data_IF_875580531266
#
_entry.id   IF_875580531266
#
_cell.length_a   1.000
_cell.length_b   1.000
_cell.length_c   1.000
_cell.angle_alpha   90.00
_cell.angle_beta   90.00
_cell.angle_gamma   90.00
#
_symmetry.space_group_name_H-M   'P 1'
#
loop_
_entity.id
_entity.type
_entity.pdbx_description
1 polymer ?
#
# COMPACT_ATOMS: atom_id res chain seq x y z
N UNK A 1 -7.02 3.51 -3.86
CA UNK A 1 -6.20 2.34 -3.29
C UNK A 1 -7.50 1.49 -2.86
N UNK A 2 -6.93 0.42 -3.11
CA UNK A 2 -7.41 -1.03 -3.12
C UNK A 2 -8.47 -0.54 -2.09
N UNK A 3 -8.43 -0.66 -0.92
CA UNK A 3 -9.63 -0.38 0.11
C UNK A 3 -10.59 0.84 -0.63
N UNK A 4 -10.54 1.86 -0.94
CA UNK A 4 -11.54 2.40 -1.77
C UNK A 4 -12.42 1.34 -3.04
N UNK A 5 -11.93 0.85 -3.51
CA UNK A 5 -12.33 -0.33 -4.45
C UNK A 5 -13.03 -1.48 -3.37
N UNK A 6 -12.18 -1.63 -2.26
CA UNK A 6 -13.40 -2.43 -1.61
C UNK A 6 -14.35 -1.67 -0.61
N UNK A 7 -14.42 -0.45 -0.78
CA UNK A 7 -15.59 -0.01 0.02
C UNK A 7 -15.40 0.58 1.65
N UNK A 8 -14.18 0.58 1.90
CA UNK A 8 -13.57 0.54 2.75
C UNK A 8 -13.54 2.30 3.62
N UNK A 9 -13.73 2.32 4.75
CA UNK A 9 -13.02 4.19 4.91
C UNK A 9 -11.51 4.42 4.52
N UNK A 10 -11.47 5.39 4.10
CA UNK A 10 -10.58 6.05 3.85
C UNK A 10 -9.68 7.00 4.90
N UNK A 11 -10.37 7.05 5.86
CA UNK A 11 -9.61 7.65 7.01
C UNK A 11 -8.99 6.01 7.55
N UNK A 12 -9.03 4.88 7.18
CA UNK A 12 -8.15 3.92 7.87
C UNK A 12 -7.38 3.58 7.28
N UNK A 13 -6.77 4.08 6.20
CA UNK A 13 -5.71 3.84 5.50
C UNK A 13 -4.42 3.79 6.63
N UNK A 14 -4.16 4.79 7.64
CA UNK A 14 -3.33 4.86 8.42
C UNK A 14 -3.00 3.47 9.15
N UNK A 15 -4.35 2.61 9.55
CA UNK A 15 -4.85 1.51 10.60
C UNK A 15 -4.47 0.16 9.62
N UNK A 16 -4.09 0.23 8.15
CA UNK A 16 -4.31 -0.79 7.32
C UNK A 16 -2.56 -0.68 7.22
N UNK A 17 -2.19 0.35 6.79
CA UNK A 17 -0.30 0.50 6.75
C UNK A 17 0.07 0.00 8.06
N UNK A 18 -0.02 0.43 9.07
CA UNK A 18 0.49 -0.27 10.76
C UNK A 18 0.09 -1.59 10.37
N UNK A 19 -1.24 -2.35 10.19
CA UNK A 19 -1.37 -3.64 9.96
C UNK A 19 -0.13 -4.37 9.02
N UNK A 20 0.05 -3.80 8.02
CA UNK A 20 0.78 -4.05 6.97
C UNK A 20 2.09 -3.86 7.32
N UNK A 21 2.31 -2.78 7.63
CA UNK A 21 4.20 -2.81 8.44
C UNK A 21 4.08 -4.11 9.26
N UNK A 22 3.68 -4.62 10.14
CA UNK A 22 3.59 -5.65 11.05
C UNK A 22 3.54 -6.93 10.25
N UNK A 23 2.95 -6.72 9.44
CA UNK A 23 3.01 -8.30 9.01
C UNK A 23 4.35 -8.38 7.67
N UNK A 24 4.78 -7.40 7.46
CA UNK A 24 6.15 -7.36 6.19
C UNK A 24 7.42 -6.78 6.98
N UNK A 25 7.39 -6.05 7.65
CA UNK A 25 8.59 -5.39 8.38
C UNK A 25 9.27 -6.35 8.91
N UNK A 26 9.89 -7.23 7.94
CA UNK A 26 11.13 -8.23 9.11
C UNK A 26 12.27 -8.19 8.30
N UNK A 27 12.72 -7.02 7.87
CA UNK A 27 14.23 -6.22 7.34
C UNK A 27 15.06 -6.30 8.59
N UNK A 28 15.19 -6.83 9.60
CA UNK A 28 15.97 -5.90 11.26
C UNK A 28 15.25 -7.26 12.68
N UNK A 29 14.65 -8.35 12.07
CA UNK A 29 13.23 -9.46 13.18
C UNK A 29 14.29 -10.91 13.11
N UNK A 30 14.93 -11.65 14.02
CA UNK A 30 14.96 -13.04 14.10
C UNK A 30 13.57 -13.51 13.35
N UNK A 31 13.32 -13.91 12.58
CA UNK A 31 12.19 -15.33 12.37
C UNK A 31 11.71 -16.21 13.18
N UNK A 32 13.01 -16.78 14.38
CA UNK A 32 12.05 -17.67 15.61
C UNK A 32 11.65 -16.70 16.71
N UNK A 33 12.34 -15.50 16.36
CA UNK A 33 11.57 -14.63 17.78
C UNK A 33 9.83 -15.04 18.11
N UNK A 34 9.45 -15.73 19.04
CA UNK A 34 8.07 -15.75 19.54
C UNK A 34 7.52 -14.41 19.96
N UNK A 35 7.72 -13.08 19.93
CA UNK A 35 7.38 -11.83 20.27
C UNK A 35 6.82 -11.32 18.48
N UNK A 36 8.12 -11.05 18.00
CA UNK A 36 7.46 -11.48 15.98
C UNK A 36 6.24 -12.12 15.50
N UNK A 37 6.04 -13.53 16.09
CA UNK A 37 5.17 -14.39 15.67
C UNK A 37 4.10 -13.71 16.81
N UNK A 38 3.95 -13.60 17.33
CA UNK A 38 2.17 -12.94 18.42
C UNK A 38 2.19 -11.70 17.86
N UNK A 39 3.14 -10.74 17.16
CA UNK A 39 2.33 -9.58 16.82
C UNK A 39 1.97 -9.67 15.29
N UNK A 40 2.48 -10.55 14.46
CA UNK A 40 1.93 -11.25 13.34
C UNK A 40 0.77 -11.46 13.82
N UNK A 41 0.40 -12.47 14.37
CA UNK A 41 -0.81 -13.28 14.70
C UNK A 41 -1.86 -12.17 14.83
N UNK A 42 -1.42 -11.27 16.09
CA UNK A 42 -2.38 -10.12 16.53
C UNK A 42 -2.55 -9.31 15.11
N UNK A 43 -2.06 -8.58 14.96
CA UNK A 43 -2.11 -7.93 13.19
C UNK A 43 -3.13 -8.33 12.20
N UNK A 44 -3.04 -9.75 12.39
CA UNK A 44 -3.53 -10.78 10.99
C UNK A 44 -5.12 -10.75 12.09
N UNK A 45 -5.34 -11.19 12.94
CA UNK A 45 -6.57 -11.07 13.74
C UNK A 45 -7.34 -9.97 13.87
N UNK A 46 -6.67 -8.91 14.42
CA UNK A 46 -7.31 -7.28 14.00
C UNK A 46 -7.85 -6.97 13.05
N UNK A 47 -7.09 -7.36 11.67
CA UNK A 47 -7.19 -7.19 10.16
C UNK A 47 -8.40 -8.13 9.54
N UNK A 48 -8.80 -9.34 10.21
CA UNK A 48 -9.66 -10.23 9.88
C UNK A 48 -10.84 -9.51 10.51
N UNK A 49 -10.66 -9.55 11.84
CA UNK A 49 -11.90 -8.46 12.41
C UNK A 49 -12.56 -7.69 11.68
N UNK A 50 -11.96 -6.94 11.46
CA UNK A 50 -12.19 -5.79 10.99
C UNK A 50 -12.72 -6.00 9.47
N UNK A 51 -12.25 -6.83 8.83
CA UNK A 51 -13.07 -7.16 7.30
C UNK A 51 -14.27 -8.07 7.54
N UNK A 52 -14.16 -9.11 8.85
CA UNK A 52 -15.21 -9.66 8.99
C UNK A 52 -17.17 -8.49 9.11
N UNK A 53 -16.46 -7.38 10.62
CA UNK A 53 -17.50 -6.69 10.04
C UNK A 53 -17.94 -6.00 9.00
N UNK A 54 -16.99 -5.92 8.38
CA UNK A 54 -17.48 -4.63 6.91
C UNK A 54 -18.49 -5.81 6.11
N UNK A 55 -17.99 -6.89 6.19
CA UNK A 55 -17.91 -7.97 5.04
C UNK A 55 -20.05 -8.59 5.68
N UNK A 56 -19.94 -8.31 6.61
CA UNK A 56 -21.25 -8.94 7.39
C UNK A 56 -22.21 -7.66 7.13
N UNK A 57 -22.00 -6.46 7.45
CA UNK A 57 -22.70 -5.30 7.06
C UNK A 57 -23.39 -4.61 5.69
N UNK A 58 -21.84 -5.49 4.74
CA UNK A 58 -22.33 -5.84 2.95
C UNK A 58 -23.13 -6.93 2.76
N UNK A 59 -22.86 -7.85 3.53
CA UNK A 59 -24.30 -9.16 3.57
C UNK A 59 -25.66 -8.59 3.70
N UNK A 60 -25.48 -7.86 4.95
CA UNK A 60 -26.75 -7.33 5.08
C UNK A 60 -27.43 -6.09 4.03
N UNK A 61 -26.24 -5.50 3.88
CA UNK A 61 -26.97 -3.89 3.21
C UNK A 61 -25.96 -3.65 1.91
N UNK A 62 -26.15 -4.47 0.81
CA UNK A 62 -25.35 -4.58 -0.35
C UNK A 62 -24.98 -2.41 -0.63
N UNK A 63 -24.03 -2.63 -0.90
CA UNK A 63 -23.71 -1.24 -2.18
C UNK A 63 -23.13 -2.01 -3.02
N UNK A 64 -22.39 -0.50 -3.62
CA UNK A 64 -21.49 -0.47 -4.94
C UNK A 64 -20.31 -0.21 -4.59
N UNK A 65 -19.46 -1.51 -4.22
CA UNK A 65 -18.23 -1.56 -3.91
C UNK A 65 -17.83 -3.49 -3.99
N UNK A 66 -16.65 -4.02 -3.85
CA UNK A 66 -15.93 -4.94 -4.44
C UNK A 66 -16.23 -5.93 -3.41
N UNK A 67 -16.19 -5.46 -1.97
CA UNK A 67 -16.55 -6.56 -0.77
C UNK A 67 -18.35 -7.07 -1.09
N UNK A 68 -19.17 -6.36 -1.59
CA UNK A 68 -20.71 -6.10 -1.63
C UNK A 68 -20.70 -7.16 -2.98
N UNK A 69 -20.14 -6.95 -3.98
CA UNK A 69 -19.73 -7.78 -5.18
C UNK A 69 -19.74 -9.13 -4.57
N UNK A 70 -18.43 -9.54 -4.06
CA UNK A 70 -18.43 -10.81 -3.39
C UNK A 70 -18.94 -11.55 -2.41
N UNK A 71 -19.70 -10.79 -1.98
CA UNK A 71 -20.69 -11.21 -0.78
C UNK A 71 -21.72 -11.46 -1.68
N UNK A 72 -22.24 -10.92 -2.49
CA UNK A 72 -23.55 -11.32 -3.63
C UNK A 72 -23.45 -12.17 -4.73
N UNK A 73 -22.31 -12.30 -4.87
CA UNK A 73 -22.30 -12.83 -6.43
C UNK A 73 -22.08 -14.33 -6.27
N UNK A 74 -22.88 -14.88 -6.94
CA UNK A 74 -22.56 -16.63 -7.49
C UNK A 74 -22.12 -16.56 -8.57
N UNK A 75 -21.32 -17.69 -8.68
CA UNK A 75 -20.30 -17.99 -9.90
C UNK A 75 -20.94 -19.63 -9.68
N UNK A 76 -21.25 -19.97 -11.25
CA UNK A 76 -21.12 -22.11 -11.42
C UNK A 76 -22.44 -21.98 -10.14
N UNK A 77 -22.77 -21.37 -9.74
CA UNK A 77 -24.25 -21.62 -8.70
C UNK A 77 -23.57 -21.74 -7.14
N UNK A 78 -22.66 -21.60 -7.20
CA UNK A 78 -21.92 -21.78 -5.91
C UNK A 78 -21.65 -20.34 -5.77
N UNK A 79 -22.14 -19.39 -3.97
CA UNK A 79 -21.64 -18.11 -3.62
C UNK A 79 -20.78 -18.62 -2.66
N UNK A 80 -19.75 -17.26 -2.58
CA UNK A 80 -18.68 -17.29 -1.76
C UNK A 80 -19.41 -17.08 -0.14
N UNK A 81 -18.85 -17.97 0.91
CA UNK A 81 -18.81 -17.91 2.60
C UNK A 81 -18.31 -16.77 2.67
N UNK A 82 -18.83 -16.00 4.00
CA UNK A 82 -18.08 -14.83 4.46
C UNK A 82 -16.71 -15.23 4.90
N UNK A 83 -16.02 -16.38 5.28
CA UNK A 83 -14.92 -16.38 5.74
C UNK A 83 -14.08 -16.45 4.15
N UNK A 84 -14.76 -16.81 2.94
CA UNK A 84 -14.21 -16.64 1.62
C UNK A 84 -13.44 -15.20 0.73
N UNK A 85 -15.40 -14.35 1.09
CA UNK A 85 -15.05 -13.41 0.65
C UNK A 85 -14.16 -12.18 1.78
N UNK A 86 -13.74 -12.42 2.79
CA UNK A 86 -12.75 -11.61 4.20
C UNK A 86 -11.43 -12.25 3.62
N UNK A 87 -11.25 -13.33 3.65
CA UNK A 87 -9.56 -13.71 2.88
C UNK A 87 -9.60 -13.10 1.60
N UNK A 88 -10.32 -12.68 0.50
CA UNK A 88 -9.97 -12.81 -0.59
C UNK A 88 -9.77 -11.05 -0.29
N UNK A 89 -10.84 -10.17 0.27
CA UNK A 89 -10.63 -8.74 0.71
C UNK A 89 -8.81 -8.49 1.29
N UNK A 90 -8.78 -9.40 2.36
CA UNK A 90 -7.48 -9.36 3.40
C UNK A 90 -6.40 -9.57 2.34
N UNK A 91 -6.20 -10.48 1.41
CA UNK A 91 -5.04 -10.94 -0.17
C UNK A 91 -5.27 -9.63 -0.25
N UNK A 92 -6.61 -8.96 -1.49
CA UNK A 92 -5.96 -7.92 -1.93
C UNK A 92 -5.60 -6.30 -1.47
N UNK A 93 -5.98 -6.13 -0.12
CA UNK A 93 -5.86 -4.85 0.77
C UNK A 93 -4.13 -5.36 0.73
N UNK A 94 -3.92 -6.25 0.87
CA UNK A 94 -2.34 -6.55 1.04
C UNK A 94 -1.33 -6.53 -0.07
N UNK A 95 -2.20 -6.56 -0.85
CA UNK A 95 -1.42 -6.34 -2.54
C UNK A 95 -1.62 -4.96 -2.90
N UNK A 96 -2.45 -4.51 -2.54
CA UNK A 96 -2.31 -3.13 -2.75
C UNK A 96 -1.35 -2.08 -1.95
N UNK A 97 -0.74 -2.76 -0.68
CA UNK A 97 -0.06 -1.93 0.12
C UNK A 97 1.61 -1.87 -0.76
N UNK A 98 1.80 -2.98 -1.12
CA UNK A 98 3.26 -3.52 -1.51
C UNK A 98 3.45 -2.88 -3.09
N UNK A 99 1.97 -2.71 -4.02
CA UNK A 99 2.44 -1.97 -4.94
C UNK A 99 2.10 -0.11 -4.86
N UNK A 100 1.40 -0.14 -3.74
CA UNK A 100 0.95 1.24 -3.48
C UNK A 100 2.72 2.57 -2.80
N UNK A 101 3.45 1.37 -1.91
CA UNK A 101 4.03 1.53 -1.47
C UNK A 101 5.53 1.73 -1.80
N UNK A 102 5.63 0.84 -3.05
CA UNK A 102 6.48 0.51 -4.76
C UNK A 102 6.81 1.96 -5.28
N UNK A 103 5.66 2.39 -5.53
CA UNK A 103 5.08 3.58 -6.68
C UNK A 103 5.54 4.77 -5.90
N UNK A 104 5.42 4.93 -4.20
CA UNK A 104 5.66 6.13 -3.48
C UNK A 104 7.36 6.23 -3.51
N UNK A 105 8.26 4.91 -3.93
CA UNK A 105 9.23 5.48 -3.90
C UNK A 105 10.01 5.86 -5.47
N UNK A 106 8.73 5.10 -6.37
CA UNK A 106 9.69 5.99 -7.56
C UNK A 106 9.63 7.46 -8.27
N UNK A 107 8.28 8.14 -7.41
CA UNK A 107 8.12 9.28 -7.02
C UNK A 107 9.70 10.42 -6.80
N UNK A 108 10.12 10.26 -5.90
CA UNK A 108 11.24 10.04 -5.43
C UNK A 108 12.48 10.82 -5.92
N UNK A 109 12.87 9.98 -6.95
CA UNK A 109 13.72 9.89 -7.75
C UNK A 109 13.66 11.14 -8.85
N UNK A 110 12.82 11.31 -9.55
CA UNK A 110 12.74 12.39 -10.61
C UNK A 110 12.44 14.28 -10.37
N UNK A 111 12.84 14.37 -8.79
CA UNK A 111 12.66 15.42 -7.96
C UNK A 111 13.66 16.34 -8.35
N UNK A 112 15.44 15.77 -8.62
CA UNK A 112 16.30 16.73 -8.24
C UNK A 112 17.14 16.96 -10.07
N UNK A 113 16.51 18.05 -10.42
CA UNK A 113 16.93 18.85 -11.49
C UNK A 113 18.33 19.35 -11.38
N UNK A 114 19.64 18.87 -11.90
CA UNK A 114 20.44 19.88 -12.11
C UNK A 114 20.64 21.38 -12.28
N UNK A 115 20.85 22.21 -11.54
CA UNK A 115 21.34 23.66 -11.63
C UNK A 115 21.99 23.59 -12.90
N UNK A 116 21.25 25.08 -13.59
CA UNK A 116 21.41 24.68 -14.89
C UNK A 116 23.07 25.33 -15.06
N UNK A 117 23.68 25.03 -16.50
CA UNK A 117 24.68 25.54 -16.80
C UNK A 117 24.80 26.89 -17.50
N UNK A 118 25.34 27.73 -16.72
CA UNK A 118 25.31 29.36 -16.97
C UNK A 118 26.67 29.88 -17.85
N UNK A 119 26.90 29.40 -19.16
CA UNK A 119 28.19 30.69 -20.26
C UNK A 119 27.95 31.93 -19.56
N UNK A 120 28.81 32.39 -19.47
CA UNK A 120 29.33 33.75 -20.07
C UNK A 120 30.86 33.56 -20.15
N UNK A 121 30.91 33.81 -21.38
CA UNK A 121 32.38 34.11 -22.26
C UNK A 121 32.73 35.68 -22.17
N UNK A 122 33.58 36.18 -21.17
CA UNK A 122 34.39 37.17 -21.74
C UNK A 122 35.54 37.26 -21.36
N UNK A 123 36.21 37.43 -23.05
CA UNK A 123 37.49 37.46 -23.45
C UNK A 123 38.66 38.26 -23.00
N UNK A 124 40.16 38.32 -22.65
CA UNK A 124 41.21 39.21 -23.02
C UNK A 124 41.84 38.40 -23.40
N UNK A 125 42.94 38.75 -24.80
CA UNK A 125 43.91 38.75 -25.50
C UNK A 125 45.05 38.87 -24.27
N UNK A 126 46.28 38.37 -23.98
CA UNK A 126 47.67 38.93 -23.81
C UNK A 126 48.84 39.03 -25.24
N UNK A 127 48.47 39.71 -26.22
CA UNK A 127 49.68 40.37 -26.81
C UNK A 127 50.24 41.87 -26.19
N UNK A 128 51.28 41.94 -25.45
CA UNK A 128 52.48 42.86 -25.70
C UNK A 128 53.53 42.90 -25.16
N UNK A 129 54.60 42.57 -25.71
CA UNK A 129 56.04 42.33 -25.27
C UNK A 129 56.05 43.99 -25.00
N UNK A 130 56.95 44.10 -23.90
CA UNK A 130 57.89 45.57 -23.35
C UNK A 130 58.23 45.08 -22.28
N UNK A 131 59.68 44.51 -21.51
CA UNK A 131 60.43 45.48 -21.10
C UNK A 131 61.89 43.94 -21.44
#
# INVERSE_FOLDING_TARGET
MIAELLGLPISDRNLFRAWADRLFNRDVADPNDPELARKIDEATADMLAYLRAHCADRRAHPRQDLISRLATVQADGERLSDEEVVNFSMVLLLAGHITTTAAGQHGAVYGRAPRGVGTDARGSLPGRTHY
#
